data_IF_565069385504
#
_entry.id   IF_565069385504
#
_cell.length_a   1.000
_cell.length_b   1.000
_cell.length_c   1.000
_cell.angle_alpha   90.00
_cell.angle_beta   90.00
_cell.angle_gamma   90.00
#
_symmetry.space_group_name_H-M   'P 1'
#
loop_
_entity.id
_entity.type
_entity.pdbx_description
1 polymer ?
#
# COMPACT_ATOMS: atom_id res chain seq x y z
N UNK A 1 -24.01 5.76 -24.35
CA UNK A 1 -22.57 6.48 -23.55
C UNK A 1 -22.71 7.34 -21.92
N UNK A 2 -21.69 6.74 -21.29
CA UNK A 2 -22.29 7.96 -20.32
C UNK A 2 -21.47 9.14 -20.50
N UNK A 3 -22.21 10.32 -20.14
CA UNK A 3 -21.99 11.27 -19.13
C UNK A 3 -20.37 11.42 -18.87
N UNK A 4 -19.68 12.47 -19.51
CA UNK A 4 -18.34 12.58 -18.47
C UNK A 4 -18.58 13.01 -17.50
N UNK A 5 -19.88 13.49 -16.46
CA UNK A 5 -20.16 13.62 -15.33
C UNK A 5 -20.08 12.62 -15.13
N UNK A 6 -21.07 11.12 -15.05
CA UNK A 6 -21.08 10.05 -14.54
C UNK A 6 -19.92 9.26 -14.28
N UNK A 7 -19.25 9.28 -14.95
CA UNK A 7 -17.88 8.43 -15.31
C UNK A 7 -16.98 9.14 -14.08
N UNK A 8 -16.54 10.24 -14.07
CA UNK A 8 -16.37 10.83 -12.79
C UNK A 8 -16.78 10.69 -11.56
N UNK A 9 -18.10 10.63 -11.53
CA UNK A 9 -18.95 10.12 -10.03
C UNK A 9 -18.57 8.55 -10.14
N UNK A 10 -18.74 7.58 -10.79
CA UNK A 10 -18.40 6.33 -10.75
C UNK A 10 -16.67 6.20 -10.20
N UNK A 11 -15.90 7.21 -10.80
CA UNK A 11 -14.41 6.65 -10.45
C UNK A 11 -14.49 7.37 -8.68
N UNK A 12 -14.99 8.65 -8.35
CA UNK A 12 -15.36 9.19 -7.57
C UNK A 12 -15.44 8.29 -6.35
N UNK A 13 -16.76 7.31 -6.35
CA UNK A 13 -17.76 6.15 -5.69
C UNK A 13 -16.64 5.40 -5.28
N UNK A 14 -16.18 4.21 -6.22
CA UNK A 14 -14.96 3.24 -5.86
C UNK A 14 -13.77 3.92 -5.26
N UNK A 15 -13.48 5.08 -5.58
CA UNK A 15 -12.42 5.55 -4.54
C UNK A 15 -12.98 5.26 -2.77
N UNK A 16 -14.15 6.16 -2.91
CA UNK A 16 -14.81 5.83 -1.66
C UNK A 16 -14.84 4.72 -0.90
N UNK A 17 -15.33 3.53 -1.95
CA UNK A 17 -15.41 2.79 -1.31
C UNK A 17 -14.20 2.04 -1.09
N UNK A 18 -13.39 2.26 -1.34
CA UNK A 18 -11.71 1.78 -1.25
C UNK A 18 -11.37 1.89 -0.02
N UNK A 19 -11.68 3.66 0.19
CA UNK A 19 -11.43 4.54 1.51
C UNK A 19 -11.75 3.39 2.70
N UNK A 20 -12.95 3.72 2.66
CA UNK A 20 -14.41 3.26 3.61
C UNK A 20 -14.08 1.30 3.76
N UNK A 21 -14.34 0.58 2.40
CA UNK A 21 -13.40 -0.77 3.28
C UNK A 21 -12.01 -0.78 4.03
N UNK A 22 -11.09 -0.12 3.43
CA UNK A 22 -10.38 -0.41 4.37
C UNK A 22 -9.96 0.11 5.58
N UNK A 23 -11.02 1.16 6.01
CA UNK A 23 -11.18 1.83 7.28
C UNK A 23 -11.85 0.24 8.38
N UNK A 24 -12.64 -0.05 7.49
CA UNK A 24 -13.63 -1.38 8.25
C UNK A 24 -12.27 -2.58 8.17
N UNK A 25 -12.14 -2.90 7.65
CA UNK A 25 -10.70 -3.93 7.74
C UNK A 25 -9.60 -3.70 8.75
N UNK A 26 -9.15 -2.08 8.98
CA UNK A 26 -8.74 -1.71 10.05
C UNK A 26 -9.45 -1.88 11.06
N UNK A 27 -10.28 -1.41 11.56
CA UNK A 27 -11.40 -1.88 12.56
C UNK A 27 -11.70 -2.94 12.98
N UNK A 28 -12.01 -4.20 12.07
CA UNK A 28 -12.33 -5.29 12.48
C UNK A 28 -10.53 -6.46 12.56
N UNK A 29 -9.70 -6.00 12.05
CA UNK A 29 -8.16 -6.75 12.32
C UNK A 29 -8.11 -5.95 13.53
N UNK A 30 -8.03 -4.52 13.53
CA UNK A 30 -7.83 -4.30 15.42
C UNK A 30 -8.13 -4.62 16.28
N UNK A 31 -9.58 -4.89 16.34
CA UNK A 31 -10.65 -5.75 16.92
C UNK A 31 -10.13 -7.36 17.34
N UNK A 32 -9.98 -8.04 16.65
CA UNK A 32 -9.56 -9.54 16.64
C UNK A 32 -8.19 -9.52 17.39
N UNK A 33 -6.99 -8.21 16.76
CA UNK A 33 -6.02 -8.46 17.32
C UNK A 33 -5.83 -8.38 18.71
N UNK A 34 -5.07 -9.84 19.80
CA UNK A 34 -5.19 -9.61 21.14
C UNK A 34 -4.37 -8.23 21.28
N UNK A 35 -4.72 -7.02 22.23
CA UNK A 35 -4.33 -5.83 22.82
C UNK A 35 -3.43 -6.66 23.64
N UNK A 36 -2.01 -6.32 23.18
CA UNK A 36 -1.25 -6.41 24.30
C UNK A 36 -1.67 -4.86 25.11
N UNK A 37 -2.16 -4.77 25.60
CA UNK A 37 -2.56 -3.44 26.76
C UNK A 37 -0.64 -3.02 27.22
N UNK A 38 -0.31 -2.28 26.71
CA UNK A 38 0.94 -1.52 27.73
C UNK A 38 0.65 -1.11 28.79
N UNK A 39 0.83 -2.21 30.28
CA UNK A 39 0.66 -1.63 31.40
C UNK A 39 2.06 -1.34 31.57
N UNK A 40 1.33 0.45 31.44
CA UNK A 40 2.22 1.18 31.95
C UNK A 40 2.68 0.77 33.41
N UNK A 41 3.74 0.09 33.61
CA UNK A 41 4.41 -0.65 34.92
C UNK A 41 4.58 0.92 35.58
N UNK A 42 3.65 1.82 36.46
CA UNK A 42 3.99 2.04 37.42
C UNK A 42 5.43 1.22 38.23
N UNK A 43 6.67 1.41 38.64
CA UNK A 43 7.93 1.25 39.01
C UNK A 43 7.47 1.67 40.63
N UNK A 44 6.37 0.26 41.40
CA UNK A 44 6.33 0.45 42.61
C UNK A 44 7.90 -0.22 42.97
N UNK A 45 8.32 0.62 43.55
CA UNK A 45 9.77 1.09 44.08
C UNK A 45 9.19 0.26 45.51
N UNK A 46 9.50 -0.96 45.88
CA UNK A 46 9.54 -1.78 47.03
C UNK A 46 10.63 -1.64 47.68
N UNK A 47 10.42 -1.49 48.95
CA UNK A 47 11.98 -0.55 49.90
C UNK A 47 12.69 -1.48 50.32
N UNK A 48 12.90 -3.12 49.28
CA UNK A 48 13.97 -3.75 49.92
C UNK A 48 14.46 -4.22 48.59
N UNK A 49 15.31 -3.39 48.06
CA UNK A 49 17.13 -3.51 47.44
C UNK A 49 17.45 -4.76 46.86
N UNK A 50 16.55 -5.41 46.31
CA UNK A 50 16.74 -6.79 45.88
C UNK A 50 16.29 -6.71 43.85
N UNK A 51 16.93 -6.19 43.34
CA UNK A 51 16.97 -6.26 41.67
C UNK A 51 16.79 -7.66 40.78
N UNK A 52 15.64 -7.86 41.24
CA UNK A 52 15.13 -9.33 40.61
C UNK A 52 15.44 -9.23 39.06
N UNK A 53 16.87 -9.84 38.73
CA UNK A 53 16.78 -9.74 37.12
C UNK A 53 15.63 -10.53 36.49
N UNK A 54 14.97 -9.66 35.85
CA UNK A 54 13.20 -10.26 34.55
C UNK A 54 14.27 -11.04 33.83
N UNK A 55 14.50 -12.30 33.36
CA UNK A 55 14.75 -12.64 31.88
C UNK A 55 14.45 -11.39 30.57
N UNK A 56 15.45 -11.39 29.83
CA UNK A 56 14.54 -10.49 28.61
C UNK A 56 13.67 -11.10 28.39
N UNK A 57 12.30 -10.34 28.33
CA UNK A 57 11.18 -10.53 27.30
C UNK A 57 11.74 -10.90 26.02
N UNK A 58 11.58 -11.99 25.35
CA UNK A 58 11.57 -11.63 24.19
C UNK A 58 10.48 -10.65 23.37
N UNK A 59 10.89 -9.44 23.06
CA UNK A 59 9.32 -8.87 22.09
C UNK A 59 9.49 -9.54 20.97
N UNK A 60 7.73 -10.44 21.07
CA UNK A 60 7.36 -9.95 20.08
C UNK A 60 6.90 -8.90 19.36
N UNK A 61 7.53 -8.80 18.49
CA UNK A 61 6.80 -7.49 17.48
C UNK A 61 5.93 -7.68 16.71
N UNK A 62 4.98 -6.99 17.40
CA UNK A 62 3.45 -7.02 17.04
C UNK A 62 3.02 -6.60 15.78
N UNK A 63 3.03 -7.37 15.01
CA UNK A 63 3.14 -6.97 13.39
C UNK A 63 1.72 -5.33 13.39
N UNK A 64 1.69 -4.68 12.88
CA UNK A 64 0.79 -3.41 13.13
C UNK A 64 0.08 -3.93 11.84
N UNK A 65 -1.41 -3.76 12.08
CA UNK A 65 -2.47 -3.97 10.60
C UNK A 65 -2.12 -3.45 9.58
N UNK A 66 -2.00 -2.15 9.69
CA UNK A 66 -1.35 -1.64 8.53
C UNK A 66 -0.49 -2.37 7.71
N UNK A 67 0.68 -3.00 8.24
CA UNK A 67 1.41 -3.39 7.08
C UNK A 67 0.89 -4.87 6.43
N UNK A 68 -0.16 -5.38 6.95
CA UNK A 68 -1.14 -6.70 6.19
C UNK A 68 -2.04 -5.61 4.59
N UNK A 69 -2.82 -4.73 5.55
CA UNK A 69 -3.53 -3.55 4.49
C UNK A 69 -2.95 -3.32 3.22
N UNK A 70 -0.79 -2.91 3.85
CA UNK A 70 -0.55 -2.50 2.54
C UNK A 70 -0.18 -3.68 1.43
N UNK A 71 -0.02 -4.83 2.32
CA UNK A 71 0.50 -5.55 1.22
C UNK A 71 -1.20 -6.40 0.49
N UNK A 72 -2.44 -6.18 1.20
CA UNK A 72 -3.28 -6.78 0.50
C UNK A 72 -3.53 -5.48 -0.55
N UNK A 73 -3.17 -4.38 -0.48
CA UNK A 73 -3.32 -2.90 -1.33
C UNK A 73 -2.37 -3.16 -2.50
N UNK A 74 -1.31 -3.52 -2.32
CA UNK A 74 0.08 -3.84 -3.19
C UNK A 74 -0.56 -5.06 -3.91
N UNK A 75 -0.82 -6.28 -3.42
CA UNK A 75 -0.92 -7.58 -4.51
C UNK A 75 -2.48 -7.10 -5.27
N UNK A 76 -3.26 -6.15 -5.22
CA UNK A 76 -3.87 -5.72 -5.94
C UNK A 76 -3.66 -4.77 -6.87
N UNK A 77 -3.03 -3.85 -6.58
CA UNK A 77 -2.25 -3.24 -7.85
C UNK A 77 -1.48 -3.78 -8.51
N UNK A 78 -1.04 -4.87 -8.14
CA UNK A 78 0.10 -5.86 -8.78
C UNK A 78 -0.52 -6.63 -10.03
N UNK A 79 -2.01 -7.22 -9.41
CA UNK A 79 -2.60 -7.88 -10.17
C UNK A 79 -3.05 -6.98 -11.28
N UNK A 80 -3.24 -5.95 -11.07
CA UNK A 80 -4.21 -4.62 -12.52
C UNK A 80 -2.98 -4.53 -13.21
N UNK A 81 -1.89 -4.40 -12.59
CA UNK A 81 -0.25 -4.29 -13.61
C UNK A 81 -0.07 -5.14 -14.45
N UNK A 82 -0.04 -6.47 -13.86
CA UNK A 82 0.18 -7.63 -14.43
C UNK A 82 -0.79 -7.58 -16.02
N UNK A 83 -2.77 -7.42 -15.42
CA UNK A 83 -3.60 -7.28 -16.41
C UNK A 83 -3.38 -6.35 -17.54
N UNK A 84 -2.78 -5.13 -17.60
CA UNK A 84 -2.05 -4.04 -18.07
C UNK A 84 -1.14 -4.18 -19.27
N UNK A 85 -0.26 -5.28 -18.59
CA UNK A 85 0.91 -5.43 -19.20
C UNK A 85 0.64 -6.51 -20.18
N UNK A 86 -0.09 -7.79 -19.96
CA UNK A 86 -0.36 -8.64 -21.01
C UNK A 86 -1.29 -8.31 -21.92
N UNK A 87 -2.14 -7.41 -21.51
CA UNK A 87 -3.49 -6.92 -22.45
C UNK A 87 -2.67 -5.67 -23.61
N UNK A 88 -2.21 -5.24 -22.76
CA UNK A 88 -0.88 -4.22 -23.77
C UNK A 88 -0.07 -4.86 -25.24
N UNK A 89 1.05 -5.92 -24.57
CA UNK A 89 1.01 -6.77 -25.57
C UNK A 89 -0.01 -7.74 -26.61
N UNK A 90 -1.06 -7.77 -25.86
CA UNK A 90 -1.96 -8.81 -27.09
C UNK A 90 -2.61 -7.63 -27.96
N UNK A 91 -2.83 -6.00 -27.71
CA UNK A 91 -2.75 -4.81 -28.55
C UNK A 91 -1.45 -4.85 -29.45
N UNK A 92 -0.36 -4.87 -29.42
CA UNK A 92 1.06 -5.13 -29.81
C UNK A 92 2.27 -5.22 -29.33
N UNK A 93 3.34 -5.38 -29.72
CA UNK A 93 4.65 -5.50 -29.13
C UNK A 93 5.34 -4.09 -28.63
N UNK A 94 4.62 -2.98 -29.35
CA UNK A 94 5.47 -1.34 -29.42
C UNK A 94 4.61 -1.29 -28.34
N UNK A 95 3.05 -1.14 -27.87
CA UNK A 95 2.00 -0.85 -26.36
C UNK A 95 2.56 -1.84 -25.62
N UNK A 96 3.04 -3.05 -25.55
CA UNK A 96 3.16 -4.01 -24.52
C UNK A 96 4.69 -2.98 -23.88
N UNK A 97 5.57 -2.96 -24.33
CA UNK A 97 6.80 -2.10 -23.98
C UNK A 97 6.57 -1.01 -23.71
N UNK A 98 6.06 -0.03 -23.99
CA UNK A 98 5.62 1.05 -24.00
C UNK A 98 4.71 1.11 -22.40
N UNK A 99 4.04 0.12 -22.16
CA UNK A 99 2.76 0.06 -20.63
C UNK A 99 3.95 -0.60 -20.03
N UNK A 100 4.70 -1.65 -20.16
CA UNK A 100 5.85 -2.29 -19.30
C UNK A 100 6.63 -1.11 -18.86
N UNK A 101 7.54 -0.27 -19.70
CA UNK A 101 8.25 0.67 -19.38
C UNK A 101 7.85 1.93 -18.31
N UNK A 102 6.43 2.13 -18.88
CA UNK A 102 5.65 3.09 -17.97
C UNK A 102 5.30 2.43 -16.23
N UNK A 103 4.76 1.55 -16.32
CA UNK A 103 4.67 0.71 -14.89
C UNK A 103 5.90 0.26 -13.88
N UNK A 104 6.73 -0.12 -14.79
CA UNK A 104 8.10 -0.15 -13.95
C UNK A 104 9.11 1.34 -13.55
N UNK A 105 8.45 2.11 -14.12
CA UNK A 105 8.98 3.77 -13.93
C UNK A 105 8.43 4.03 -12.18
N UNK A 106 7.09 3.87 -12.57
CA UNK A 106 5.99 3.95 -10.85
C UNK A 106 6.25 3.52 -9.82
N UNK A 107 6.42 2.02 -10.33
CA UNK A 107 6.40 0.77 -9.45
C UNK A 107 7.70 0.76 -8.61
N UNK A 108 9.00 1.63 -9.14
CA UNK A 108 10.34 1.39 -8.37
C UNK A 108 9.76 2.46 -7.06
N UNK A 109 9.51 3.59 -7.11
CA UNK A 109 9.22 3.97 -6.15
C UNK A 109 8.35 3.43 -5.44
N UNK A 110 7.09 3.29 -5.89
CA UNK A 110 5.99 2.70 -5.04
C UNK A 110 6.58 1.73 -4.00
N UNK A 111 7.32 0.19 -4.51
CA UNK A 111 7.50 -0.64 -3.88
C UNK A 111 8.93 -0.30 -2.48
N UNK A 112 9.31 0.93 -3.07
CA UNK A 112 10.61 1.40 -2.12
C UNK A 112 9.61 1.85 -0.73
N UNK A 113 8.63 2.67 -0.84
CA UNK A 113 7.40 3.15 -0.50
C UNK A 113 6.68 2.00 0.75
N UNK A 114 6.40 1.26 -0.07
CA UNK A 114 5.88 -0.03 0.38
C UNK A 114 6.82 -1.06 1.42
N UNK A 115 7.67 -1.23 1.33
CA UNK A 115 8.88 -1.70 1.59
C UNK A 115 9.30 -1.28 3.32
N UNK A 116 9.13 0.29 3.12
CA UNK A 116 9.24 1.02 4.41
C UNK A 116 8.13 1.13 5.16
N UNK A 117 7.19 1.22 4.59
CA UNK A 117 5.35 0.51 5.60
C UNK A 117 5.87 -0.39 6.42
N UNK A 118 6.30 -1.16 5.50
CA UNK A 118 6.16 -3.02 6.13
C UNK A 118 7.18 -3.17 7.24
N UNK A 119 8.15 -2.01 7.10
CA UNK A 119 9.80 -2.46 8.12
C UNK A 119 8.73 -1.55 9.20
N UNK A 120 8.02 -0.14 9.26
CA UNK A 120 7.48 0.43 10.27
C UNK A 120 6.59 0.10 10.73
N UNK A 121 6.06 -1.25 10.19
CA UNK A 121 5.14 -1.92 11.01
C UNK A 121 5.58 -3.20 11.73
N UNK A 122 6.38 -3.24 11.49
CA UNK A 122 6.96 -4.48 12.62
C UNK A 122 7.53 -5.49 11.49
N UNK A 123 7.43 -5.27 10.05
CA UNK A 123 8.52 -6.98 9.54
C UNK A 123 9.79 -6.69 9.50
N UNK A 124 10.86 -7.47 9.92
CA UNK A 124 12.12 -7.84 9.68
C UNK A 124 12.22 -7.89 8.06
N UNK A 125 13.62 -7.31 7.60
CA UNK A 125 13.76 -7.09 6.37
C UNK A 125 13.82 -8.03 5.51
N UNK A 126 13.69 -9.25 5.74
CA UNK A 126 13.94 -10.68 5.09
C UNK A 126 12.21 -10.98 4.71
N UNK A 127 11.36 -10.96 6.14
CA UNK A 127 9.83 -10.87 5.54
C UNK A 127 9.16 -9.99 4.93
N UNK A 128 9.38 -8.87 5.03
CA UNK A 128 8.96 -7.84 4.15
C UNK A 128 9.44 -8.22 2.61
N UNK A 129 11.03 -8.34 2.66
CA UNK A 129 11.25 -8.69 1.10
C UNK A 129 11.04 -9.85 0.68
N UNK A 130 10.36 -10.88 1.35
CA UNK A 130 9.44 -12.06 1.03
C UNK A 130 8.04 -11.79 0.50
N UNK A 131 7.05 -10.77 1.48
CA UNK A 131 6.11 -10.24 1.13
C UNK A 131 5.89 -10.05 -0.18
N UNK A 132 6.59 -8.73 -0.36
CA UNK A 132 6.53 -8.46 -1.71
C UNK A 132 7.15 -9.18 -3.04
N UNK A 133 8.04 -9.79 -3.21
CA UNK A 133 7.74 -10.93 -3.53
C UNK A 133 6.87 -11.95 -3.80
N UNK A 134 6.09 -12.06 -3.29
CA UNK A 134 4.61 -12.57 -3.32
C UNK A 134 3.48 -11.94 -3.43
N UNK A 135 3.33 -10.65 -3.25
CA UNK A 135 2.37 -9.53 -4.05
C UNK A 135 2.98 -9.28 -5.39
N UNK A 136 4.20 -9.54 -5.89
CA UNK A 136 4.72 -9.23 -7.57
C UNK A 136 3.82 -10.69 -7.89
N UNK A 137 4.55 -12.01 -7.53
CA UNK A 137 3.92 -12.73 -8.25
C UNK A 137 2.30 -13.12 -8.55
N UNK A 138 1.41 -11.80 -7.91
CA UNK A 138 -0.11 -11.91 -7.97
C UNK A 138 0.05 -11.48 -9.73
N UNK A 139 0.56 -10.32 -9.76
CA UNK A 139 0.93 -9.75 -11.40
C UNK A 139 0.86 -10.97 -12.05
N UNK A 140 1.79 -11.90 -11.84
CA UNK A 140 1.60 -13.41 -13.08
C UNK A 140 0.71 -13.81 -13.67
N UNK A 141 -0.28 -13.43 -11.75
CA UNK A 141 -1.80 -14.22 -12.07
C UNK A 141 -2.79 -12.93 -12.31
N UNK A 142 -2.64 -12.36 -13.06
CA UNK A 142 -3.35 -10.91 -13.65
C UNK A 142 -2.97 -11.05 -14.71
N UNK A 143 -1.49 -11.42 -15.43
CA UNK A 143 -1.39 -11.42 -17.03
C UNK A 143 -1.73 -13.20 -17.49
N UNK A 144 -2.02 -13.80 -16.47
CA UNK A 144 -2.50 -14.93 -17.05
C UNK A 144 -3.92 -14.92 -17.46
N UNK A 145 -4.68 -13.91 -16.02
CA UNK A 145 -6.05 -13.77 -16.16
C UNK A 145 -5.96 -12.99 -17.56
N UNK A 146 -5.26 -12.36 -17.94
CA UNK A 146 -5.85 -11.29 -19.55
C UNK A 146 -5.06 -11.96 -20.15
N UNK A 147 -4.05 -13.18 -20.23
CA UNK A 147 -4.39 -13.72 -21.86
C UNK A 147 -4.85 -15.44 -21.55
N UNK A 148 -6.25 -15.20 -20.47
CA UNK A 148 -7.25 -16.26 -20.75
C UNK A 148 -7.96 -16.10 -20.89
N UNK A 149 -8.46 -14.97 -21.09
CA UNK A 149 -10.14 -13.69 -21.30
C UNK A 149 -10.34 -14.44 -22.72
N UNK A 150 -11.41 -14.20 -22.97
CA UNK A 150 -12.02 -13.98 -24.48
C UNK A 150 -11.85 -13.12 -25.26
N UNK A 151 -11.49 -11.83 -24.66
CA UNK A 151 -12.04 -10.84 -25.52
C UNK A 151 -11.07 -9.71 -24.45
N UNK A 152 -10.54 -8.72 -24.80
CA UNK A 152 -9.76 -7.60 -24.24
C UNK A 152 -10.62 -6.67 -23.90
N UNK A 153 -11.73 -6.16 -23.99
CA UNK A 153 -12.71 -5.57 -23.83
C UNK A 153 -13.83 -5.94 -23.13
N UNK A 154 -13.71 -7.44 -22.63
CA UNK A 154 -14.60 -7.84 -21.55
C UNK A 154 -13.58 -7.78 -20.06
N UNK A 155 -12.37 -7.64 -20.23
CA UNK A 155 -11.37 -7.52 -18.66
C UNK A 155 -11.19 -6.15 -18.83
N UNK A 156 -11.67 -5.40 -19.23
CA UNK A 156 -11.42 -3.69 -19.20
C UNK A 156 -12.60 -3.37 -18.32
N UNK A 157 -14.07 -3.77 -19.07
CA UNK A 157 -15.15 -3.69 -18.34
C UNK A 157 -15.30 -4.22 -17.25
N UNK A 158 -14.82 -5.39 -16.68
CA UNK A 158 -14.59 -6.15 -15.45
C UNK A 158 -13.69 -5.45 -14.90
N UNK A 159 -12.84 -4.66 -14.84
CA UNK A 159 -11.88 -4.81 -14.15
C UNK A 159 -11.88 -3.28 -13.84
N UNK A 160 -12.13 -2.30 -14.56
CA UNK A 160 -12.08 -0.55 -14.63
C UNK A 160 -12.41 0.08 -13.08
N UNK A 161 -13.01 -0.62 -12.61
CA UNK A 161 -13.45 0.11 -11.02
C UNK A 161 -12.02 -0.79 -9.71
N UNK A 162 -11.28 -1.75 -10.24
CA UNK A 162 -10.30 -1.91 -9.33
C UNK A 162 -9.37 -0.94 -9.17
N UNK A 163 -8.70 -0.27 -10.22
CA UNK A 163 -7.99 1.10 -9.78
C UNK A 163 -8.16 2.03 -9.05
N UNK A 164 -9.25 2.43 -9.29
CA UNK A 164 -9.90 3.27 -7.97
C UNK A 164 -10.58 3.19 -6.70
N UNK A 165 -10.73 1.98 -6.72
CA UNK A 165 -10.89 1.32 -5.30
C UNK A 165 -9.78 0.95 -4.61
N UNK A 166 -8.45 0.08 -5.71
CA UNK A 166 -6.89 0.82 -4.64
C UNK A 166 -6.09 1.47 -4.59
N UNK A 167 -6.70 2.73 -4.93
CA UNK A 167 -5.74 3.93 -4.60
C UNK A 167 -6.84 4.32 -3.87
N UNK A 168 -8.49 4.16 -3.24
CA UNK A 168 -9.18 4.50 -1.96
C UNK A 168 -8.28 3.47 -1.06
N UNK A 169 -7.60 2.88 -1.28
CA UNK A 169 -7.03 2.06 -0.22
C UNK A 169 -5.44 2.47 0.12
N UNK A 170 -5.03 3.10 -0.65
CA UNK A 170 -3.79 3.54 -0.60
C UNK A 170 -3.76 4.86 -0.02
N UNK A 171 -5.06 5.59 -0.20
CA UNK A 171 -5.76 6.71 0.51
C UNK A 171 -5.17 6.98 1.92
N UNK A 172 -6.13 5.23 2.51
CA UNK A 172 -6.56 5.35 3.79
C UNK A 172 -5.36 5.02 4.46
N UNK A 173 -4.24 4.40 3.60
CA UNK A 173 -2.79 4.33 4.57
C UNK A 173 -1.74 5.03 4.45
N UNK A 174 -2.27 5.85 3.82
CA UNK A 174 -1.00 7.38 3.68
C UNK A 174 -2.16 8.00 4.79
N UNK A 175 -3.49 8.33 4.92
CA UNK A 175 -4.10 9.42 6.02
C UNK A 175 -3.74 8.86 7.02
N UNK A 176 -3.76 7.41 7.28
CA UNK A 176 -4.33 7.35 9.06
C UNK A 176 -2.87 6.63 9.32
N UNK A 177 -1.92 6.19 8.64
CA UNK A 177 -0.78 5.22 8.94
C UNK A 177 0.23 6.25 8.84
N UNK A 178 0.40 6.59 7.60
CA UNK A 178 1.45 7.60 7.54
C UNK A 178 1.63 9.06 8.11
N UNK A 179 0.56 9.84 7.55
CA UNK A 179 0.47 10.96 7.67
C UNK A 179 -0.17 11.54 9.68
N UNK A 180 0.16 10.55 10.25
CA UNK A 180 -0.13 10.93 12.05
C UNK A 180 1.10 10.97 12.65
N UNK A 181 2.05 10.55 11.83
CA UNK A 181 3.44 10.12 12.40
C UNK A 181 4.56 11.12 12.05
N UNK A 182 3.86 11.92 10.54
CA UNK A 182 4.49 13.13 10.05
C UNK A 182 4.12 14.66 10.74
N UNK A 183 2.79 14.71 11.37
CA UNK A 183 2.34 15.39 11.94
C UNK A 183 3.03 15.62 13.27
N UNK A 184 3.14 14.22 13.85
CA UNK A 184 3.49 14.50 15.39
C UNK A 184 5.56 15.01 15.40
N UNK A 185 5.72 14.60 14.36
CA UNK A 185 7.39 15.12 14.50
C UNK A 185 7.36 16.82 15.07
N UNK A 186 8.41 16.57 16.00
CA UNK A 186 8.57 18.34 17.05
C UNK A 186 9.51 19.01 16.17
N UNK A 187 10.46 18.23 15.64
CA UNK A 187 11.78 19.04 15.07
C UNK A 187 11.79 19.99 13.96
N UNK A 188 11.42 20.98 13.64
CA UNK A 188 10.89 21.79 12.61
C UNK A 188 11.92 21.71 11.71
N UNK A 189 13.36 20.90 11.54
CA UNK A 189 14.22 20.96 9.86
C UNK A 189 13.85 19.35 9.68
N UNK A 190 13.64 18.08 11.02
CA UNK A 190 13.11 17.10 10.24
C UNK A 190 11.62 17.34 9.44
N UNK A 191 10.43 17.86 10.46
CA UNK A 191 9.50 18.31 9.94
C UNK A 191 9.45 18.75 8.32
N UNK A 192 10.16 19.40 7.50
CA UNK A 192 10.96 20.25 6.78
C UNK A 192 11.70 19.52 5.72
N UNK A 193 12.27 18.54 6.30
CA UNK A 193 12.99 17.16 4.86
C UNK A 193 11.70 16.27 4.85
N UNK A 194 10.96 16.17 5.75
CA UNK A 194 9.79 15.12 5.11
C UNK A 194 8.53 15.67 4.43
N UNK A 195 8.36 16.94 4.77
CA UNK A 195 7.78 17.65 3.47
C UNK A 195 8.43 17.97 2.76
N UNK A 196 9.69 18.17 2.37
CA UNK A 196 10.00 18.27 1.06
C UNK A 196 10.60 16.65 0.58
N UNK A 197 10.44 15.28 1.36
CA UNK A 197 10.44 14.54 0.30
C UNK A 197 9.01 14.10 -0.30
N UNK A 198 7.87 14.31 0.98
CA UNK A 198 6.70 14.26 -0.11
C UNK A 198 5.99 15.05 -1.25
N UNK A 199 6.77 16.41 -1.37
CA UNK A 199 6.68 16.97 -2.34
C UNK A 199 7.72 16.97 -3.51
N UNK A 200 8.46 15.98 -3.71
CA UNK A 200 9.43 15.44 -4.20
C UNK A 200 8.78 13.98 -5.13
N UNK A 201 7.82 13.42 -4.32
CA UNK A 201 7.14 12.15 -4.48
C UNK A 201 5.74 12.73 -5.25
N UNK A 202 5.23 13.52 -5.00
CA UNK A 202 4.22 14.22 -5.45
C UNK A 202 4.66 15.02 -7.11
N UNK A 203 6.12 15.58 -7.37
CA UNK A 203 6.49 16.11 -8.32
C UNK A 203 7.03 14.81 -9.19
N UNK A 204 7.98 13.62 -8.58
CA UNK A 204 8.21 12.75 -9.57
C UNK A 204 6.78 12.07 -10.18
N UNK A 205 5.76 12.10 -9.64
CA UNK A 205 4.58 11.37 -10.35
C UNK A 205 4.06 11.73 -11.23
N UNK A 206 3.72 13.56 -11.00
CA UNK A 206 3.59 14.29 -12.09
C UNK A 206 3.65 14.45 -13.12
N UNK A 207 5.44 14.34 -13.06
CA UNK A 207 6.58 14.11 -14.17
C UNK A 207 6.24 13.06 -15.34
N UNK A 208 5.76 12.02 -14.22
CA UNK A 208 5.77 10.82 -15.03
C UNK A 208 4.29 11.02 -15.76
N UNK A 209 3.27 11.10 -15.22
CA UNK A 209 2.19 11.63 -15.68
C UNK A 209 2.11 12.36 -17.13
N UNK A 210 3.09 14.05 -16.96
CA UNK A 210 3.19 14.48 -18.11
C UNK A 210 4.12 13.54 -19.46
N UNK A 211 5.04 13.11 -19.04
CA UNK A 211 5.87 11.97 -20.08
C UNK A 211 5.20 11.11 -20.61
N UNK A 212 3.94 10.33 -20.23
CA UNK A 212 2.96 9.47 -20.41
C UNK A 212 2.24 9.70 -21.65
N UNK A 213 1.57 11.02 -21.44
CA UNK A 213 0.20 11.73 -22.01
C UNK A 213 1.35 12.17 -23.95
#
# INVERSE_FOLDING_TARGET
>A
AESPTQAHLTLGLWVLLGVFTFIVLELVFSATSPETEQTFSHSDVNQNGVAKLVPPQQNLKTIHVAGYLNLMANGIDNFTHGLAVAASFLVGPKMGVVTTLAILIHEIPHEVGDFAILLKSGFNRWDAAKAQVLTAAVGVAGAVTALSADSLENVDMSTSWILPFTSGGFLNIALVSVLPDLLKEEDPWESSKQLGCVCCGIAVMAAMQAFLE
#
